data_IF_054839083102
#
_entry.id   IF_054839083102
#
_cell.length_a   1.000
_cell.length_b   1.000
_cell.length_c   1.000
_cell.angle_alpha   90.00
_cell.angle_beta   90.00
_cell.angle_gamma   90.00
#
_symmetry.space_group_name_H-M   'P 1'
#
loop_
_entity.id
_entity.type
_entity.pdbx_description
1 polymer ?
#
# COMPACT_ATOMS: atom_id res chain seq x y z
N UNK A 1 33.29 24.40 -8.77
CA UNK A 1 32.36 23.41 -8.90
C UNK A 1 31.23 23.84 -7.78
N UNK A 2 30.51 25.08 -7.56
CA UNK A 2 29.46 25.09 -6.75
C UNK A 2 28.24 24.03 -7.06
N UNK A 3 28.09 23.48 -5.79
CA UNK A 3 26.91 22.28 -5.92
C UNK A 3 25.48 23.80 -5.87
N UNK A 4 24.63 22.98 -6.46
CA UNK A 4 23.29 23.92 -6.65
C UNK A 4 22.45 23.21 -5.29
N UNK A 5 22.23 24.56 -4.89
CA UNK A 5 21.53 24.08 -3.61
C UNK A 5 20.03 23.89 -3.78
N UNK A 6 19.38 23.77 -4.55
CA UNK A 6 18.01 23.72 -5.05
C UNK A 6 18.06 22.06 -4.84
N UNK A 7 19.48 21.07 -5.79
CA UNK A 7 19.58 19.92 -6.22
C UNK A 7 19.60 19.01 -4.78
N UNK A 8 20.51 19.86 -3.84
CA UNK A 8 20.67 19.38 -2.82
C UNK A 8 19.46 19.07 -1.85
N UNK A 9 18.52 20.35 -2.02
CA UNK A 9 17.34 20.09 -0.93
C UNK A 9 16.41 18.93 -1.62
N UNK A 10 15.93 18.53 -2.59
CA UNK A 10 15.48 17.57 -3.38
C UNK A 10 15.80 16.69 -3.42
N UNK A 11 17.46 16.05 -3.30
CA UNK A 11 17.73 14.70 -2.91
C UNK A 11 17.60 14.44 -1.13
N UNK A 12 17.62 15.11 -0.32
CA UNK A 12 17.38 15.33 1.17
C UNK A 12 15.51 14.77 1.32
N UNK A 13 14.44 15.38 0.10
CA UNK A 13 13.40 15.40 0.84
C UNK A 13 12.86 13.90 -0.07
N UNK A 14 13.58 13.98 -0.94
CA UNK A 14 13.29 12.37 -1.28
C UNK A 14 13.71 11.12 -1.28
N UNK A 15 14.91 11.20 0.24
CA UNK A 15 15.26 10.66 0.90
C UNK A 15 14.37 10.73 2.13
N UNK A 16 14.07 11.06 2.76
CA UNK A 16 13.34 11.61 3.95
C UNK A 16 11.53 10.61 3.52
N UNK A 17 10.98 11.33 2.63
CA UNK A 17 9.65 10.68 1.98
C UNK A 17 9.34 9.38 1.70
N UNK A 18 11.26 9.14 0.94
CA UNK A 18 11.08 7.45 0.43
C UNK A 18 11.03 6.58 1.67
N UNK A 19 11.84 7.09 2.71
CA UNK A 19 12.38 6.10 3.79
C UNK A 19 10.83 6.17 4.45
N UNK A 20 10.24 7.35 4.89
CA UNK A 20 8.91 7.19 6.00
C UNK A 20 7.94 6.28 5.13
N UNK A 21 7.46 6.70 3.62
CA UNK A 21 6.94 5.99 3.05
C UNK A 21 6.85 4.58 2.86
N UNK A 22 8.30 4.10 3.08
CA UNK A 22 8.61 2.41 2.88
C UNK A 22 7.91 2.01 4.00
N UNK A 23 8.32 2.45 5.05
CA UNK A 23 7.93 2.13 6.18
C UNK A 23 6.31 1.56 6.64
N UNK A 24 5.97 2.69 6.24
CA UNK A 24 4.37 2.81 6.32
C UNK A 24 3.67 1.76 5.39
N UNK A 25 4.33 1.50 4.14
CA UNK A 25 4.02 0.61 3.22
C UNK A 25 3.88 -0.69 3.72
N UNK A 26 4.89 -1.15 4.21
CA UNK A 26 5.57 -2.58 5.32
C UNK A 26 4.36 -2.24 6.35
N UNK A 27 4.25 -1.80 6.93
CA UNK A 27 3.55 -1.85 8.10
C UNK A 27 2.10 -1.94 7.60
N UNK A 28 1.16 -1.04 6.75
CA UNK A 28 0.30 -1.09 6.30
C UNK A 28 -0.23 -2.50 5.43
N UNK A 29 0.72 -2.92 5.09
CA UNK A 29 0.54 -4.26 3.91
C UNK A 29 0.53 -5.35 4.63
N UNK A 30 1.23 -5.77 5.93
CA UNK A 30 0.97 -6.93 6.97
C UNK A 30 -0.60 -6.42 7.22
N UNK A 31 -1.13 -5.51 7.50
CA UNK A 31 -2.42 -4.93 8.47
C UNK A 31 -3.49 -5.61 7.45
N UNK A 32 -3.37 -4.72 6.15
CA UNK A 32 -4.06 -5.10 5.27
C UNK A 32 -4.41 -6.53 5.02
N UNK A 33 -3.47 -7.64 4.66
CA UNK A 33 -2.98 -8.49 4.72
C UNK A 33 -3.27 -9.66 5.55
N UNK A 34 -3.66 -9.30 6.93
CA UNK A 34 -4.03 -9.54 8.02
C UNK A 34 -5.32 -9.89 8.29
N UNK A 35 -6.24 -8.36 8.04
CA UNK A 35 -7.29 -8.09 7.97
C UNK A 35 -8.24 -9.03 6.41
N UNK A 36 -7.71 -9.00 5.69
CA UNK A 36 -8.10 -9.62 4.31
C UNK A 36 -8.21 -11.22 4.78
N UNK A 37 -7.35 -11.98 5.37
CA UNK A 37 -7.03 -13.34 5.31
C UNK A 37 -8.35 -13.23 6.55
N UNK A 38 -8.17 -12.31 7.57
CA UNK A 38 -9.60 -12.79 8.95
C UNK A 38 -10.95 -12.79 7.58
N UNK A 39 -10.98 -11.83 7.00
CA UNK A 39 -12.84 -11.67 5.85
C UNK A 39 -12.40 -12.63 5.86
N UNK A 40 -11.35 -13.74 4.64
CA UNK A 40 -11.61 -14.41 4.14
C UNK A 40 -12.01 -16.09 4.93
N UNK A 41 -11.73 -15.78 6.25
CA UNK A 41 -12.13 -17.43 7.07
C UNK A 41 -13.66 -16.69 7.34
N UNK A 42 -14.07 -15.94 7.52
CA UNK A 42 -15.32 -15.06 8.00
C UNK A 42 -16.13 -15.46 7.17
N UNK A 43 -15.59 -15.01 5.57
CA UNK A 43 -17.34 -15.28 4.49
C UNK A 43 -17.16 -16.49 3.50
N UNK A 44 -15.70 -17.31 3.59
CA UNK A 44 -15.19 -18.47 3.23
C UNK A 44 -15.22 -19.38 3.48
N UNK A 45 -14.49 -19.36 4.81
CA UNK A 45 -13.65 -20.63 6.05
C UNK A 45 -12.59 -20.60 5.66
N UNK A 46 -11.63 -21.77 6.06
CA UNK A 46 -10.35 -22.21 6.42
C UNK A 46 -9.82 -22.28 4.74
N UNK A 47 -10.09 -22.67 4.13
CA UNK A 47 -9.45 -22.79 2.88
C UNK A 47 -9.53 -21.97 2.22
N UNK A 48 -10.54 -20.62 2.00
CA UNK A 48 -10.11 -19.30 1.46
C UNK A 48 -9.26 -18.28 2.32
N UNK A 49 -9.24 -18.81 3.49
CA UNK A 49 -7.95 -17.83 4.50
C UNK A 49 -6.71 -18.62 4.10
N UNK A 50 -6.41 -19.83 4.20
CA UNK A 50 -5.11 -20.73 2.87
C UNK A 50 -4.84 -19.80 2.14
N UNK A 51 -5.58 -19.89 1.09
CA UNK A 51 -5.07 -19.23 0.08
C UNK A 51 -5.19 -17.76 -0.50
N UNK A 52 -5.68 -17.18 0.97
CA UNK A 52 -5.11 -15.72 0.56
C UNK A 52 -4.44 -15.48 1.51
N UNK A 53 -3.57 -16.26 2.22
CA UNK A 53 -2.30 -15.92 3.08
C UNK A 53 -1.10 -16.28 1.58
N UNK A 54 -1.72 -17.08 0.72
CA UNK A 54 -0.65 -17.31 -0.45
C UNK A 54 -0.33 -16.45 -1.09
N UNK A 55 -1.52 -16.01 -1.79
CA UNK A 55 -1.62 -14.95 -2.97
C UNK A 55 -2.34 -13.41 -2.00
N UNK A 56 -1.61 -12.78 -1.67
CA UNK A 56 -1.69 -11.69 -0.58
C UNK A 56 -2.91 -10.30 -1.26
N UNK A 57 -1.82 -10.11 -2.84
CA UNK A 57 -1.99 -9.43 -3.62
C UNK A 57 -3.77 -9.44 -4.55
N UNK A 58 -3.72 -10.53 -5.03
CA UNK A 58 -5.19 -11.34 -5.57
C UNK A 58 -6.49 -11.11 -4.88
N UNK A 59 -6.02 -11.51 -3.58
CA UNK A 59 -6.74 -11.87 -2.39
C UNK A 59 -7.56 -10.75 -1.67
N UNK A 60 -6.10 -9.31 -1.77
CA UNK A 60 -6.49 -8.30 -1.92
C UNK A 60 -7.64 -7.72 -2.95
N UNK A 61 -7.51 -7.84 -3.73
CA UNK A 61 -8.72 -7.14 -5.00
C UNK A 61 -9.31 -8.45 -5.07
N UNK A 62 -9.72 -9.66 -4.87
CA UNK A 62 -10.82 -10.33 -4.81
C UNK A 62 -11.78 -9.68 -3.68
N UNK A 63 -11.45 -9.63 -2.46
CA UNK A 63 -12.08 -9.40 -1.13
C UNK A 63 -12.39 -7.95 -1.35
N UNK A 64 -11.91 -6.94 -1.79
CA UNK A 64 -12.86 -5.84 -2.17
C UNK A 64 -13.58 -5.92 -3.37
N UNK A 65 -13.50 -6.52 -4.18
CA UNK A 65 -14.57 -6.82 -5.07
C UNK A 65 -16.01 -7.16 -3.99
N UNK A 66 -15.74 -8.63 -3.57
CA UNK A 66 -16.48 -9.41 -2.59
C UNK A 66 -17.22 -8.51 -1.98
N UNK A 67 -16.57 -7.85 -0.90
CA UNK A 67 -17.45 -7.53 0.14
C UNK A 67 -17.88 -5.76 -0.65
N UNK A 68 -17.60 -5.51 -1.60
CA UNK A 68 -18.51 -4.45 -2.35
C UNK A 68 -19.75 -5.01 -3.09
N UNK A 69 -19.66 -6.35 -3.34
CA UNK A 69 -20.90 -7.09 -4.01
C UNK A 69 -21.68 -7.22 -3.17
N UNK A 70 -21.14 -7.53 -1.75
CA UNK A 70 -22.34 -7.92 -0.62
C UNK A 70 -22.82 -6.73 -0.11
N UNK A 71 -22.18 -6.43 0.18
CA UNK A 71 -22.85 -4.59 0.63
C UNK A 71 -23.10 -3.46 0.00
N UNK A 72 -23.23 -3.26 -1.50
CA UNK A 72 -23.12 -2.34 -2.21
C UNK A 72 -22.59 -1.44 -2.17
N UNK A 73 -21.53 -0.85 -1.34
CA UNK A 73 -20.40 0.15 -1.05
C UNK A 73 -19.03 0.08 -1.14
N UNK A 74 -18.93 0.63 -2.27
CA UNK A 74 -17.54 0.73 -2.64
C UNK A 74 -16.43 1.10 -1.51
N UNK A 75 -16.80 2.39 -0.82
CA UNK A 75 -15.87 3.06 -0.35
C UNK A 75 -16.09 3.08 1.21
N UNK A 76 -15.76 1.59 1.88
CA UNK A 76 -16.00 0.91 3.18
C UNK A 76 -14.48 1.03 3.62
N UNK A 77 -14.43 0.77 4.89
CA UNK A 77 -13.34 0.91 5.86
C UNK A 77 -11.89 0.20 4.95
N UNK A 78 -12.44 -1.24 4.53
CA UNK A 78 -11.28 -2.10 4.14
C UNK A 78 -11.07 -1.70 2.53
N UNK A 79 -12.12 -0.82 1.90
CA UNK A 79 -11.38 -0.67 0.59
C UNK A 79 -10.51 0.87 0.54
N UNK A 80 -11.19 1.78 1.75
CA UNK A 80 -10.01 3.05 2.02
C UNK A 80 -8.68 2.49 2.44
N UNK A 81 -8.52 1.45 3.32
CA UNK A 81 -7.34 1.01 4.09
C UNK A 81 -6.09 0.71 2.56
N UNK A 82 -6.94 0.11 1.16
CA UNK A 82 -6.31 -0.32 0.22
C UNK A 82 -6.30 0.62 -0.78
N UNK A 83 -7.02 1.60 -0.89
CA UNK A 83 -6.44 3.11 -1.23
C UNK A 83 -5.38 3.59 -1.33
N UNK A 84 -5.18 4.20 0.19
CA UNK A 84 -4.19 4.56 1.15
C UNK A 84 -3.11 4.00 1.13
N UNK A 85 -3.28 2.52 0.58
CA UNK A 85 -1.70 1.59 1.03
C UNK A 85 -1.62 2.08 -0.99
N UNK A 86 -2.74 1.84 -1.57
CA UNK A 86 -1.91 2.29 -3.23
C UNK A 86 -1.20 4.15 -2.84
N UNK A 87 -2.08 4.49 -2.49
CA UNK A 87 -1.47 5.98 -2.48
C UNK A 87 0.12 6.21 -2.00
N UNK A 88 0.41 5.58 -1.31
CA UNK A 88 1.53 5.34 -0.06
C UNK A 88 2.45 4.69 -1.33
N UNK A 89 2.23 3.71 -2.06
CA UNK A 89 3.07 3.13 -3.74
C UNK A 89 3.17 4.25 -4.55
N UNK A 90 2.47 5.39 -4.47
CA UNK A 90 2.56 6.24 -5.61
C UNK A 90 3.23 7.61 -5.18
N UNK A 91 3.44 7.80 -4.12
CA UNK A 91 4.48 8.30 -2.95
C UNK A 91 5.83 8.12 -2.94
N UNK A 92 5.97 6.99 -2.68
CA UNK A 92 6.82 6.40 -2.75
C UNK A 92 8.46 6.27 -4.05
N UNK A 93 7.31 6.06 -4.92
CA UNK A 93 7.95 6.42 -6.50
C UNK A 93 7.85 7.60 -6.50
N UNK A 94 7.23 8.78 -6.41
CA UNK A 94 7.53 9.68 -6.68
C UNK A 94 8.98 10.57 -5.61
N UNK A 95 9.23 9.92 -4.53
CA UNK A 95 9.93 9.91 -3.60
C UNK A 95 11.21 9.47 -4.18
N UNK A 96 11.31 8.65 -4.66
CA UNK A 96 12.27 7.86 -5.81
C UNK A 96 12.78 8.80 -6.94
N UNK A 97 11.93 9.05 -7.63
CA UNK A 97 12.09 9.75 -8.86
C UNK A 97 12.75 11.14 -8.52
N UNK A 98 12.24 11.90 -7.44
CA UNK A 98 12.73 13.01 -6.67
C UNK A 98 14.39 13.11 -6.20
N UNK A 99 14.45 11.60 -5.70
CA UNK A 99 16.11 11.88 -4.93
C UNK A 99 16.73 11.47 -6.54
N UNK A 100 16.19 10.81 -7.23
CA UNK A 100 17.38 10.34 -8.83
C UNK A 100 17.32 11.79 -9.52
N UNK A 101 16.46 12.92 -9.26
CA UNK A 101 16.81 14.51 -10.13
C UNK A 101 17.96 14.98 -9.24
N UNK A 102 18.43 14.31 -7.88
CA UNK A 102 19.29 15.51 -7.77
C UNK A 102 20.78 14.87 -7.73
N UNK A 103 21.46 14.09 -8.34
CA UNK A 103 22.24 13.27 -8.72
C UNK A 103 22.68 14.38 -10.40
#
# INVERSE_FOLDING_TARGET
MSANPMKAGAGVLGCLLGGVSRLAIAGLGIVIHGITVIIAYKFAGLLSAIVSIFFPVLAQAYWVYKIWAISGVFLNWYTIMIIVYLGLWVIFFFACALASSAD
#
